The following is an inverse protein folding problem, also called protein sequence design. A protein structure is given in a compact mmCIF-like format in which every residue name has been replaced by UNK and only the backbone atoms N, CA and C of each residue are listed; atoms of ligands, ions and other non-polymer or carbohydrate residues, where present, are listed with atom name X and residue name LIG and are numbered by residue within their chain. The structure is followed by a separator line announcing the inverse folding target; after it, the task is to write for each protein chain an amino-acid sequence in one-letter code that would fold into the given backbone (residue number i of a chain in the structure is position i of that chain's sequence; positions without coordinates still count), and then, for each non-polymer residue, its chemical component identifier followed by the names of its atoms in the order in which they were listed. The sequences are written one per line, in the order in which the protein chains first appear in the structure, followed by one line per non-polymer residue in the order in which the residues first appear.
data_IF_764270472986
#
_entry.id   IF_764270472986
#
_cell.length_a   1.000
_cell.length_b   1.000
_cell.length_c   1.000
_cell.angle_alpha   90.00
_cell.angle_beta   90.00
_cell.angle_gamma   90.00
#
_symmetry.space_group_name_H-M   'P 1'
#
loop_
_entity.id
_entity.type
_entity.pdbx_description
1 polymer ?
#
# COMPACT_ATOMS: atom_id res chain seq x y z
N UNK A 1 57.44 -85.15 -53.00
CA UNK A 1 57.44 -84.50 -52.36
C UNK A 1 56.59 -82.86 -51.99
N UNK A 2 55.83 -83.61 -51.62
CA UNK A 2 54.31 -82.44 -51.11
C UNK A 2 53.44 -82.53 -50.46
N UNK A 3 53.40 -83.36 -49.07
CA UNK A 3 52.77 -83.99 -48.17
C UNK A 3 52.93 -83.38 -47.29
N UNK A 4 54.69 -83.39 -46.80
CA UNK A 4 55.36 -82.67 -45.64
C UNK A 4 54.78 -81.01 -45.54
N UNK A 5 54.23 -80.47 -46.34
CA UNK A 5 53.88 -78.95 -46.29
C UNK A 5 52.59 -78.96 -45.42
N UNK A 6 51.76 -79.40 -46.05
CA UNK A 6 50.04 -79.51 -45.48
C UNK A 6 49.83 -79.63 -43.96
N UNK A 7 50.66 -80.52 -43.70
CA UNK A 7 50.50 -81.00 -42.26
C UNK A 7 50.85 -80.05 -41.36
N UNK A 8 52.14 -79.17 -41.57
CA UNK A 8 52.82 -78.01 -41.21
C UNK A 8 51.95 -76.91 -41.09
N UNK A 9 51.01 -76.64 -42.40
CA UNK A 9 50.64 -75.77 -41.85
C UNK A 9 48.68 -75.68 -41.43
N UNK A 10 48.36 -77.18 -41.47
CA UNK A 10 47.48 -76.91 -40.64
C UNK A 10 47.78 -76.82 -38.88
N UNK A 11 48.70 -77.47 -38.62
CA UNK A 11 49.17 -77.41 -37.22
C UNK A 11 49.34 -75.98 -36.97
N UNK A 12 50.09 -75.33 -37.72
CA UNK A 12 50.24 -73.55 -37.33
C UNK A 12 48.92 -73.00 -37.34
N UNK A 13 47.55 -73.02 -38.24
CA UNK A 13 46.51 -72.89 -37.95
C UNK A 13 45.56 -73.09 -37.09
N UNK A 14 45.51 -74.43 -36.36
CA UNK A 14 45.26 -75.17 -35.28
C UNK A 14 45.52 -74.62 -34.18
N UNK A 15 47.62 -73.90 -34.01
CA UNK A 15 47.69 -73.22 -32.85
C UNK A 15 47.58 -71.99 -33.10
N UNK A 16 47.51 -71.39 -34.29
CA UNK A 16 47.34 -70.09 -34.02
C UNK A 16 45.28 -69.65 -34.08
N UNK A 17 44.62 -70.59 -34.43
CA UNK A 17 43.55 -70.59 -33.52
C UNK A 17 42.98 -70.72 -31.98
N UNK A 18 43.94 -71.78 -31.83
CA UNK A 18 43.69 -71.72 -30.36
C UNK A 18 44.41 -70.46 -29.49
N UNK A 19 45.19 -70.18 -30.12
CA UNK A 19 45.55 -68.96 -29.66
C UNK A 19 44.83 -67.44 -29.52
N UNK A 20 43.91 -67.31 -30.69
CA UNK A 20 43.12 -66.40 -30.70
C UNK A 20 41.49 -66.88 -30.22
N UNK A 21 41.38 -68.23 -29.87
CA UNK A 21 40.73 -68.24 -28.69
C UNK A 21 40.67 -68.01 -27.47
N UNK A 22 42.24 -68.83 -26.95
CA UNK A 22 42.96 -68.09 -25.53
C UNK A 22 42.67 -66.49 -25.45
N UNK A 23 42.71 -65.68 -26.21
CA UNK A 23 42.61 -64.52 -26.05
C UNK A 23 41.61 -63.92 -25.85
N UNK A 24 40.23 -64.53 -26.02
CA UNK A 24 39.15 -63.74 -26.09
C UNK A 24 38.45 -64.64 -25.22
N UNK A 25 39.20 -65.31 -24.30
CA UNK A 25 38.68 -66.17 -22.67
C UNK A 25 39.01 -64.91 -21.66
N UNK A 26 40.12 -64.49 -22.02
CA UNK A 26 40.58 -63.19 -21.30
C UNK A 26 40.17 -61.80 -20.87
N UNK A 27 38.64 -61.92 -20.71
CA UNK A 27 37.83 -60.74 -20.50
C UNK A 27 37.59 -61.63 -18.45
N UNK A 28 38.80 -61.29 -17.96
CA UNK A 28 38.56 -61.77 -17.18
C UNK A 28 37.58 -60.52 -16.34
N UNK A 29 36.30 -61.07 -15.68
CA UNK A 29 35.33 -60.60 -15.35
C UNK A 29 35.86 -59.87 -13.84
N UNK A 30 36.51 -58.14 -14.07
CA UNK A 30 36.67 -57.57 -13.15
C UNK A 30 35.98 -57.45 -12.34
N UNK A 31 35.37 -58.52 -11.09
CA UNK A 31 34.80 -58.18 -9.91
C UNK A 31 34.67 -56.69 -9.77
N UNK A 32 33.65 -56.17 -9.88
CA UNK A 32 33.00 -54.61 -9.28
C UNK A 32 33.47 -54.42 -8.46
N UNK A 33 34.29 -54.18 -7.26
CA UNK A 33 34.76 -54.01 -6.20
C UNK A 33 33.31 -52.94 -5.40
N UNK A 34 32.33 -53.37 -4.42
CA UNK A 34 31.29 -52.28 -4.32
C UNK A 34 31.26 -52.07 -2.85
N UNK A 35 30.62 -51.23 -2.56
CA UNK A 35 30.55 -50.95 -1.18
C UNK A 35 29.01 -50.25 -0.58
N UNK A 36 28.93 -50.19 0.70
CA UNK A 36 27.43 -49.46 1.13
C UNK A 36 27.50 -47.93 1.58
N UNK A 37 26.60 -47.20 2.02
CA UNK A 37 26.60 -46.03 2.36
C UNK A 37 25.28 -45.98 3.40
N UNK A 38 25.64 -45.50 4.60
CA UNK A 38 24.11 -45.35 5.69
C UNK A 38 24.23 -43.66 5.50
N UNK A 39 23.13 -43.10 4.89
CA UNK A 39 23.21 -41.79 5.19
C UNK A 39 21.98 -41.67 6.76
N UNK A 40 22.37 -40.32 7.52
CA UNK A 40 21.93 -40.05 8.26
C UNK A 40 21.84 -38.55 8.57
N UNK A 41 20.18 -38.67 8.78
CA UNK A 41 19.83 -37.08 7.91
C UNK A 41 18.97 -36.08 9.58
N UNK A 42 19.31 -34.92 9.62
CA UNK A 42 19.15 -34.48 10.86
C UNK A 42 18.07 -33.00 9.96
N UNK A 43 16.95 -32.64 10.79
CA UNK A 43 16.34 -31.73 10.39
C UNK A 43 15.48 -30.80 11.56
N UNK A 44 15.89 -29.88 11.68
CA UNK A 44 15.55 -29.11 12.97
C UNK A 44 13.98 -28.30 12.76
N UNK A 45 12.96 -28.07 13.27
CA UNK A 45 11.82 -27.53 12.82
C UNK A 45 11.85 -26.13 13.56
N UNK A 46 11.76 -24.89 13.09
CA UNK A 46 11.16 -23.74 14.43
C UNK A 46 9.85 -23.09 13.39
N UNK A 47 8.91 -23.06 14.58
CA UNK A 47 8.02 -21.91 14.18
C UNK A 47 7.61 -21.60 15.53
N UNK A 48 6.77 -20.23 15.09
CA UNK A 48 6.05 -19.41 15.71
C UNK A 48 4.69 -19.06 16.15
N UNK A 49 3.64 -18.80 16.96
CA UNK A 49 2.23 -19.30 16.58
C UNK A 49 1.58 -18.40 15.72
N UNK A 50 2.05 -17.52 14.84
CA UNK A 50 1.28 -16.42 14.00
C UNK A 50 2.19 -16.25 12.45
N UNK A 51 1.89 -17.75 11.95
CA UNK A 51 2.31 -17.75 10.36
C UNK A 51 1.64 -18.19 9.69
N UNK A 52 1.26 -17.88 8.68
CA UNK A 52 0.10 -18.13 7.60
C UNK A 52 0.89 -19.44 7.00
N UNK A 53 0.47 -20.79 6.82
CA UNK A 53 0.82 -21.62 6.51
C UNK A 53 0.54 -22.45 5.38
N UNK A 54 1.16 -23.25 4.44
CA UNK A 54 0.66 -23.48 3.75
C UNK A 54 -0.66 -24.29 3.87
N UNK A 55 -1.61 -24.59 2.81
CA UNK A 55 -3.11 -25.53 3.09
C UNK A 55 -2.79 -26.75 3.06
N UNK A 56 -3.27 -27.58 3.68
CA UNK A 56 -3.31 -29.08 4.08
C UNK A 56 -3.22 -29.70 5.54
N UNK A 57 -3.39 -31.00 5.84
CA UNK A 57 -3.20 -31.62 6.69
C UNK A 57 -2.08 -31.20 7.87
N UNK A 58 -0.95 -31.45 7.38
CA UNK A 58 0.38 -31.89 8.07
C UNK A 58 1.30 -30.99 6.92
N UNK A 59 1.18 -29.91 6.10
CA UNK A 59 1.86 -29.62 5.20
C UNK A 59 3.86 -29.58 5.11
N UNK A 60 3.97 -29.51 6.57
CA UNK A 60 5.33 -29.03 6.64
C UNK A 60 5.89 -30.74 7.31
N UNK A 61 5.17 -31.82 7.85
CA UNK A 61 5.65 -33.18 8.02
C UNK A 61 6.80 -33.48 7.37
N UNK A 62 7.78 -34.08 6.99
CA UNK A 62 8.52 -34.60 6.27
C UNK A 62 7.96 -36.53 6.67
N UNK A 63 7.73 -37.11 5.32
CA UNK A 63 7.04 -38.24 5.77
C UNK A 63 7.65 -39.35 4.56
N UNK A 64 8.24 -38.98 4.15
CA UNK A 64 9.36 -39.66 2.83
C UNK A 64 10.40 -38.53 1.89
N UNK A 65 11.04 -39.44 1.93
CA UNK A 65 12.45 -39.05 1.40
C UNK A 65 12.88 -39.63 -0.24
N UNK A 66 13.67 -38.64 -1.25
CA UNK A 66 13.60 -38.99 -2.23
C UNK A 66 15.07 -38.71 -2.44
N UNK A 67 15.88 -40.32 -3.12
CA UNK A 67 17.23 -39.93 -2.80
C UNK A 67 18.10 -40.10 -4.36
N UNK A 68 18.51 -39.60 -4.65
CA UNK A 68 19.25 -39.48 -5.95
C UNK A 68 20.87 -39.97 -5.87
N UNK A 69 21.06 -40.36 -6.69
CA UNK A 69 23.06 -40.52 -6.69
C UNK A 69 23.41 -41.16 -8.13
N UNK A 70 24.46 -40.17 -8.03
CA UNK A 70 25.44 -39.91 -9.24
C UNK A 70 26.91 -40.37 -8.97
N UNK A 71 27.59 -41.57 -9.59
CA UNK A 71 28.47 -42.06 -9.44
C UNK A 71 29.41 -42.62 -10.40
N UNK A 72 30.80 -43.60 -10.32
CA UNK A 72 31.25 -43.41 -11.17
C UNK A 72 31.15 -44.02 -12.57
N UNK A 73 31.36 -43.77 -13.73
CA UNK A 73 31.19 -43.39 -14.80
C UNK A 73 29.63 -43.32 -15.14
N UNK A 74 29.02 -42.45 -15.11
CA UNK A 74 28.07 -41.25 -14.53
C UNK A 74 26.65 -42.63 -14.23
N UNK A 75 26.95 -43.32 -13.67
CA UNK A 75 26.15 -44.24 -13.17
C UNK A 75 25.29 -43.53 -12.21
N UNK A 76 23.61 -44.13 -12.14
CA UNK A 76 22.71 -43.16 -11.01
C UNK A 76 22.68 -44.31 -10.61
N UNK A 77 21.12 -44.30 -9.52
CA UNK A 77 20.30 -44.67 -8.69
C UNK A 77 19.28 -43.56 -8.28
N UNK A 78 17.97 -44.07 -8.39
CA UNK A 78 17.22 -43.55 -7.57
C UNK A 78 16.03 -44.37 -6.47
N UNK A 79 15.95 -43.93 -5.20
CA UNK A 79 15.33 -44.59 -3.99
C UNK A 79 13.94 -43.68 -3.32
N UNK A 80 13.08 -44.19 -2.76
CA UNK A 80 12.19 -43.55 -2.16
C UNK A 80 12.50 -44.31 -0.92
N UNK A 81 12.16 -43.56 0.40
CA UNK A 81 12.61 -43.98 1.63
C UNK A 81 11.21 -43.44 2.70
N UNK A 82 10.86 -44.20 3.43
CA UNK A 82 9.80 -43.66 4.45
C UNK A 82 10.88 -43.45 5.90
N UNK A 83 12.03 -44.21 5.62
CA UNK A 83 12.30 -43.66 7.51
C UNK A 83 13.11 -42.48 6.83
N UNK A 84 13.02 -41.76 7.53
CA UNK A 84 13.52 -40.20 7.65
C UNK A 84 14.65 -40.22 7.82
N UNK A 85 15.10 -41.00 9.13
CA UNK A 85 16.17 -40.62 9.99
C UNK A 85 17.85 -41.34 9.15
N UNK A 86 17.49 -42.82 8.69
CA UNK A 86 18.77 -42.79 8.34
C UNK A 86 18.07 -44.03 6.63
N UNK A 87 19.17 -44.30 6.15
CA UNK A 87 18.49 -45.16 4.55
C UNK A 87 20.21 -46.01 4.01
N UNK A 88 19.97 -46.95 3.69
CA UNK A 88 21.19 -47.92 3.74
C UNK A 88 21.08 -48.49 2.00
N UNK A 89 22.09 -47.73 1.21
CA UNK A 89 22.22 -47.55 0.13
C UNK A 89 23.36 -48.91 -0.23
N UNK A 90 23.21 -49.94 -1.17
CA UNK A 90 24.04 -51.15 -0.97
C UNK A 90 24.17 -51.40 -2.84
N UNK A 91 25.18 -52.14 -3.42
CA UNK A 91 26.14 -52.05 -4.24
C UNK A 91 26.43 -50.79 -5.36
N UNK A 92 26.92 -50.08 -4.19
CA UNK A 92 27.58 -48.95 -4.72
C UNK A 92 29.00 -49.47 -5.49
N UNK A 93 29.85 -48.91 -6.75
CA UNK A 93 30.75 -48.64 -7.20
C UNK A 93 32.27 -47.94 -5.89
N UNK A 94 32.67 -48.35 -6.13
CA UNK A 94 33.92 -47.54 -5.27
C UNK A 94 34.54 -46.50 -5.95
N UNK A 95 34.67 -45.20 -5.38
CA UNK A 95 34.80 -44.17 -6.20
C UNK A 95 33.59 -42.94 -5.72
N UNK A 96 33.96 -41.51 -6.36
CA UNK A 96 33.59 -40.24 -5.46
C UNK A 96 31.65 -40.66 -6.36
N UNK A 97 30.92 -40.38 -5.16
CA UNK A 97 29.26 -40.27 -5.15
C UNK A 97 28.92 -38.63 -4.40
N UNK A 98 28.08 -38.12 -5.65
CA UNK A 98 27.09 -37.04 -5.29
C UNK A 98 25.51 -37.49 -4.95
N UNK A 99 25.42 -37.24 -3.59
CA UNK A 99 23.87 -38.01 -3.44
C UNK A 99 22.93 -36.24 -3.30
N UNK A 100 21.97 -36.45 -3.55
CA UNK A 100 20.90 -35.38 -3.39
C UNK A 100 19.63 -36.27 -2.67
N UNK A 101 19.40 -35.43 -1.42
CA UNK A 101 18.44 -36.19 -1.20
C UNK A 101 17.12 -35.03 -0.54
N UNK A 102 15.93 -35.45 -1.26
CA UNK A 102 14.78 -34.21 -0.89
C UNK A 102 13.67 -35.40 0.38
N UNK A 103 13.22 -34.54 1.09
CA UNK A 103 12.13 -34.67 2.18
C UNK A 103 11.21 -34.20 1.49
N UNK A 104 10.10 -35.05 1.81
CA UNK A 104 8.82 -34.62 1.15
C UNK A 104 7.50 -35.25 2.20
N UNK A 105 6.90 -33.92 1.75
CA UNK A 105 5.12 -34.55 2.70
C UNK A 105 4.56 -35.49 2.37
N UNK A 106 3.26 -35.66 3.15
CA UNK A 106 2.36 -37.08 2.82
C UNK A 106 1.51 -36.49 1.78
N UNK A 107 1.30 -35.37 0.65
CA UNK A 107 1.22 -34.68 -0.80
C UNK A 107 2.51 -35.05 -1.74
N UNK A 108 3.40 -35.45 -1.23
CA UNK A 108 4.48 -35.61 -1.81
C UNK A 108 5.64 -34.32 -2.47
N UNK A 109 5.18 -32.88 -2.16
CA UNK A 109 5.65 -31.78 -2.03
C UNK A 109 7.10 -31.82 -1.58
N UNK A 110 8.06 -31.27 -2.02
CA UNK A 110 9.13 -30.72 -1.69
C UNK A 110 9.36 -29.71 -0.36
N UNK A 111 10.13 -30.00 0.54
CA UNK A 111 10.22 -29.25 1.91
C UNK A 111 11.27 -29.06 1.39
N UNK A 112 12.63 -29.51 1.93
CA UNK A 112 13.80 -29.10 1.78
C UNK A 112 14.56 -30.43 0.79
N UNK A 113 16.01 -29.95 0.44
CA UNK A 113 16.70 -30.25 -0.16
C UNK A 113 18.66 -30.45 0.51
N UNK A 114 19.00 -31.33 0.64
CA UNK A 114 20.37 -31.09 0.84
C UNK A 114 21.29 -32.10 -0.03
N UNK A 115 22.37 -31.83 -0.15
CA UNK A 115 23.31 -32.68 -1.27
C UNK A 115 24.88 -32.71 -0.52
N UNK A 116 24.96 -34.15 -0.69
CA UNK A 116 26.99 -34.11 -0.28
C UNK A 116 27.19 -35.20 -1.27
N UNK A 117 28.56 -34.75 -1.71
CA UNK A 117 29.66 -35.72 -2.35
C UNK A 117 30.79 -36.34 -1.25
N UNK A 118 31.03 -37.60 -2.12
CA UNK A 118 31.66 -38.58 -0.67
C UNK A 118 32.49 -39.66 -1.10
N UNK A 119 33.44 -39.99 -0.95
CA UNK A 119 33.94 -40.97 -1.32
C UNK A 119 33.82 -42.57 -0.86
N UNK A 120 32.90 -43.39 -1.85
CA UNK A 120 33.14 -44.61 -1.53
C UNK A 120 33.96 -46.26 -1.47
N UNK A 121 34.13 -46.48 0.15
CA UNK A 121 34.90 -47.33 -0.11
C UNK A 121 34.33 -48.68 -0.25
N UNK A 122 35.12 -49.66 -0.32
CA UNK A 122 34.88 -51.54 0.06
C UNK A 122 34.64 -51.75 1.58
N UNK A 123 34.29 -50.81 2.38
CA UNK A 123 33.62 -50.99 3.92
C UNK A 123 32.45 -50.24 4.05
N UNK A 124 31.98 -49.99 5.28
CA UNK A 124 30.73 -49.70 5.75
C UNK A 124 31.13 -48.42 5.39
N UNK A 125 29.91 -47.20 4.50
CA UNK A 125 30.79 -45.92 4.78
C UNK A 125 29.30 -45.23 5.76
N UNK A 126 29.45 -44.30 6.21
CA UNK A 126 28.18 -43.12 7.09
C UNK A 126 28.83 -41.88 6.50
N UNK A 127 27.77 -41.21 6.17
CA UNK A 127 27.61 -39.58 5.82
C UNK A 127 26.70 -39.30 6.23
N UNK A 128 26.41 -38.12 6.70
CA UNK A 128 25.32 -36.83 7.23
C UNK A 128 25.13 -36.07 5.93
N UNK A 129 23.76 -35.96 6.06
CA UNK A 129 22.93 -35.06 4.76
C UNK A 129 22.68 -34.15 5.52
N UNK A 130 22.78 -32.72 5.65
CA UNK A 130 22.38 -31.76 6.17
C UNK A 130 20.82 -31.26 5.24
N UNK A 131 19.52 -31.39 5.66
CA UNK A 131 18.42 -31.06 4.87
C UNK A 131 18.53 -28.99 5.21
N UNK A 132 19.41 -28.32 4.43
CA UNK A 132 19.28 -26.99 4.43
C UNK A 132 18.56 -25.87 3.44
N UNK A 133 19.14 -26.92 2.08
CA UNK A 133 18.10 -25.68 1.27
C UNK A 133 16.20 -26.20 0.79
N UNK A 134 15.62 -25.04 1.00
CA UNK A 134 14.41 -24.79 0.10
C UNK A 134 14.21 -24.56 -1.05
N UNK A 135 13.60 -25.47 -1.44
CA UNK A 135 13.47 -25.58 -2.97
C UNK A 135 11.85 -25.76 -3.21
N UNK A 136 11.71 -25.16 -4.90
CA UNK A 136 10.28 -25.35 -5.73
C UNK A 136 9.49 -24.04 -5.00
N UNK A 137 8.48 -23.75 -5.55
CA UNK A 137 7.81 -22.74 -5.78
C UNK A 137 6.28 -22.86 -4.80
N UNK A 138 5.66 -21.86 -4.52
CA UNK A 138 4.28 -22.02 -4.07
C UNK A 138 3.56 -20.49 -4.63
N UNK A 139 2.17 -20.89 -3.81
CA UNK A 139 1.35 -19.46 -3.95
C UNK A 139 1.11 -18.61 -3.00
N UNK A 140 1.11 -17.73 -2.77
CA UNK A 140 0.23 -16.64 -1.73
C UNK A 140 -1.24 -16.59 -1.90
N UNK A 141 -1.59 -16.73 -1.01
CA UNK A 141 -3.02 -15.91 -1.54
C UNK A 141 -3.93 -15.21 -0.42
N UNK A 142 -3.96 -14.45 -0.28
CA UNK A 142 -4.73 -13.43 0.61
C UNK A 142 -5.53 -12.72 0.69
N UNK A 143 -6.78 -13.05 1.17
CA UNK A 143 -7.98 -11.67 1.18
C UNK A 143 -8.00 -10.47 2.15
N UNK A 144 -7.49 -9.37 2.08
CA UNK A 144 -8.15 -8.34 2.67
C UNK A 144 -8.93 -7.99 3.33
N UNK A 145 -9.44 -7.46 4.11
CA UNK A 145 -10.83 -6.59 4.49
C UNK A 145 -10.36 -5.28 5.83
N UNK A 146 -11.27 -4.53 5.47
CA UNK A 146 -11.25 -3.53 6.18
C UNK A 146 -12.80 -2.85 6.48
N UNK A 147 -12.90 -1.65 7.27
CA UNK A 147 -14.33 -0.88 6.92
C UNK A 147 -14.32 0.33 6.75
N UNK A 148 -15.27 0.00 5.15
CA UNK A 148 -14.99 1.03 3.87
C UNK A 148 -15.76 2.15 4.26
N UNK A 149 -16.31 2.43 5.81
CA UNK A 149 -17.10 3.53 6.23
C UNK A 149 -15.77 4.75 7.10
N UNK A 150 -14.61 3.73 7.28
CA UNK A 150 -13.78 4.72 8.01
C UNK A 150 -12.75 4.90 6.51
N UNK A 151 -13.10 4.84 5.34
CA UNK A 151 -12.14 4.57 4.08
C UNK A 151 -12.77 5.93 3.04
N UNK A 152 -11.65 6.44 2.52
CA UNK A 152 -12.25 7.16 1.00
C UNK A 152 -11.69 6.43 0.01
N UNK A 153 -12.57 7.33 -1.14
CA UNK A 153 -12.48 6.95 -2.65
C UNK A 153 -10.63 6.62 -2.64
N UNK A 154 -10.14 7.60 -2.38
CA UNK A 154 -8.67 7.55 -2.20
C UNK A 154 -7.39 6.80 -1.81
N UNK A 155 -8.33 6.16 -1.20
CA UNK A 155 -7.45 4.84 -0.34
C UNK A 155 -6.30 3.92 -0.99
N UNK A 156 -5.10 4.12 -0.72
CA UNK A 156 -3.76 3.29 -1.29
C UNK A 156 -3.95 1.69 -0.39
N UNK A 157 -3.54 0.44 -1.28
CA UNK A 157 -3.00 -0.34 -0.57
C UNK A 157 -1.47 -0.56 -0.76
N UNK A 158 -0.44 -0.92 0.14
CA UNK A 158 0.68 -0.73 0.16
C UNK A 158 0.72 -2.20 0.97
N UNK A 159 1.64 -3.49 -0.10
CA UNK A 159 1.63 -4.45 0.48
C UNK A 159 3.47 -4.84 0.26
N UNK A 160 4.49 -5.36 0.87
CA UNK A 160 5.45 -5.24 1.16
C UNK A 160 6.16 -6.51 1.30
N UNK A 161 7.06 -8.14 0.45
CA UNK A 161 6.69 -8.88 1.39
C UNK A 161 8.18 -8.96 1.11
N UNK A 162 9.01 -9.35 2.03
CA UNK A 162 10.13 -9.36 2.25
C UNK A 162 10.93 -10.67 2.62
N UNK A 163 11.14 -11.19 2.12
CA UNK A 163 12.15 -12.91 2.22
C UNK A 163 13.18 -12.85 2.89
N UNK A 164 13.94 -14.01 3.52
CA UNK A 164 14.65 -14.28 4.40
C UNK A 164 16.15 -13.32 4.41
N UNK A 165 16.58 -13.00 2.94
CA UNK A 165 17.72 -12.25 3.17
C UNK A 165 17.65 -10.37 3.15
N UNK A 166 16.29 -10.39 3.47
CA UNK A 166 15.87 -8.58 3.68
C UNK A 166 15.57 -7.96 2.10
N UNK A 167 15.45 -9.18 1.20
CA UNK A 167 15.04 -8.64 -0.23
C UNK A 167 13.72 -8.34 0.18
N UNK A 168 13.31 -6.76 -0.17
CA UNK A 168 11.80 -6.07 -0.46
C UNK A 168 11.11 -6.39 -2.04
N UNK A 169 9.73 -7.05 -2.14
CA UNK A 169 9.34 -6.62 -3.11
C UNK A 169 7.63 -6.10 -2.83
N UNK A 170 7.57 -5.01 -3.72
CA UNK A 170 6.23 -4.38 -3.00
C UNK A 170 5.29 -4.85 -4.19
N UNK A 171 4.11 -5.20 -4.01
CA UNK A 171 3.06 -5.66 -4.91
C UNK A 171 2.39 -4.46 -5.29
N UNK A 172 2.58 -4.23 -6.85
CA UNK A 172 2.19 -3.49 -7.94
C UNK A 172 0.53 -3.54 -8.01
N UNK A 173 -0.32 -2.17 -8.53
CA UNK A 173 -1.54 -2.54 -8.87
C UNK A 173 -2.08 -3.87 -9.12
N UNK A 174 -1.75 -4.19 -10.09
CA UNK A 174 -1.89 -4.89 -10.79
C UNK A 174 -1.93 -6.38 -10.59
N UNK A 175 -1.12 -6.62 -9.42
CA UNK A 175 -1.08 -7.83 -8.76
C UNK A 175 -2.44 -8.41 -8.01
N UNK A 176 -3.28 -7.15 -7.26
CA UNK A 176 -4.49 -7.49 -6.93
C UNK A 176 -5.42 -7.77 -8.14
N UNK A 177 -6.30 -8.81 -7.48
CA UNK A 177 -6.96 -9.46 -8.58
C UNK A 177 -8.36 -8.87 -8.08
N UNK A 178 -8.93 -8.36 -6.99
CA UNK A 178 -10.21 -7.43 -6.96
C UNK A 178 -9.43 -6.44 -5.64
N UNK A 179 -10.28 -5.48 -5.91
CA UNK A 179 -9.77 -4.05 -4.95
C UNK A 179 -11.31 -3.59 -5.02
N UNK A 180 -12.23 -3.89 -3.93
CA UNK A 180 -13.90 -3.47 -3.50
C UNK A 180 -13.64 -2.06 -2.59
N UNK A 181 -12.94 -1.19 -2.79
CA UNK A 181 -13.34 0.03 -2.54
C UNK A 181 -14.66 0.38 -1.08
N UNK A 182 -15.85 0.00 -1.84
CA UNK A 182 -17.16 0.09 -1.33
C UNK A 182 -17.33 -0.92 0.06
N UNK A 183 -17.11 -2.60 -0.73
CA UNK A 183 -17.31 -3.06 0.28
C UNK A 183 -16.19 -3.25 1.46
N UNK A 184 -15.03 -2.69 0.86
CA UNK A 184 -13.80 -2.62 2.19
C UNK A 184 -13.10 -3.72 1.57
N UNK A 185 -12.77 -4.49 0.91
CA UNK A 185 -12.14 -5.82 0.88
C UNK A 185 -11.12 -6.02 -0.63
N UNK A 186 -10.30 -6.32 -0.60
CA UNK A 186 -9.31 -6.77 -1.90
C UNK A 186 -8.91 -8.46 -1.61
N UNK A 187 -7.84 -8.51 -2.48
CA UNK A 187 -7.66 -9.97 -2.72
C UNK A 187 -6.62 -10.26 -3.71
N UNK A 188 -5.12 -10.88 -3.50
CA UNK A 188 -3.93 -10.59 -4.38
C UNK A 188 -3.88 -12.37 -4.12
N UNK A 189 -3.01 -12.51 -5.23
CA UNK A 189 -2.39 -14.11 -5.39
C UNK A 189 -0.95 -13.81 -5.85
N UNK A 190 0.09 -14.35 -5.26
CA UNK A 190 1.35 -13.95 -5.86
C UNK A 190 2.15 -15.30 -5.75
N UNK A 191 2.82 -15.95 -6.71
CA UNK A 191 3.76 -17.01 -6.88
C UNK A 191 5.22 -16.66 -6.00
N UNK A 192 5.81 -17.25 -5.07
CA UNK A 192 7.19 -17.06 -4.90
C UNK A 192 7.59 -18.68 -4.20
N UNK A 193 8.96 -18.26 -3.75
CA UNK A 193 10.25 -19.44 -4.18
C UNK A 193 9.45 -20.08 -2.53
N UNK A 194 9.76 -21.23 -2.26
CA UNK A 194 9.88 -21.76 -1.37
C UNK A 194 10.89 -21.33 -0.05
N UNK A 195 10.31 -20.73 0.70
CA UNK A 195 10.87 -19.47 1.81
C UNK A 195 9.92 -19.66 2.72
N UNK A 196 10.40 -18.38 3.97
CA UNK A 196 9.86 -17.64 4.57
C UNK A 196 10.05 -16.24 4.58
N UNK A 197 8.31 -15.80 4.61
CA UNK A 197 8.70 -13.93 4.52
C UNK A 197 7.64 -13.39 5.66
N UNK A 198 8.22 -12.24 5.47
CA UNK A 198 7.79 -11.15 6.67
C UNK A 198 6.21 -10.16 5.37
N UNK A 199 5.14 -10.22 5.37
CA UNK A 199 4.35 -9.68 4.87
C UNK A 199 4.24 -8.26 5.57
N UNK A 200 3.98 -7.39 5.09
CA UNK A 200 3.48 -5.87 5.65
C UNK A 200 2.08 -5.15 4.63
N UNK A 201 1.20 -5.03 5.39
CA UNK A 201 0.09 -4.50 4.58
C UNK A 201 -0.32 -3.19 5.33
N UNK A 202 -0.55 -1.91 4.35
CA UNK A 202 -0.57 -0.98 5.02
C UNK A 202 -1.86 -0.53 4.32
N UNK A 203 -2.69 0.46 5.14
CA UNK A 203 -3.72 1.25 4.22
C UNK A 203 -3.47 2.60 4.52
N UNK A 204 -3.15 3.21 3.16
CA UNK A 204 -3.32 5.10 3.12
C UNK A 204 -4.21 5.51 2.64
N UNK A 205 -3.85 6.66 3.28
CA UNK A 205 -5.02 8.06 2.76
C UNK A 205 -3.64 9.21 2.42
N UNK A 206 -3.62 9.89 1.31
CA UNK A 206 -2.97 11.00 1.25
C UNK A 206 -1.69 11.25 1.78
N UNK A 207 -0.85 10.35 1.78
CA UNK A 207 0.25 9.74 2.50
C UNK A 207 0.35 9.52 3.92
N UNK A 208 -0.36 9.66 4.73
CA UNK A 208 -0.99 9.21 6.16
C UNK A 208 -1.47 7.09 6.16
N UNK A 209 -1.01 6.61 7.40
CA UNK A 209 -1.27 5.60 7.33
C UNK A 209 -2.01 5.25 8.45
N UNK A 210 -2.79 4.82 7.76
CA UNK A 210 -4.64 4.85 9.00
C UNK A 210 -4.90 3.40 9.20
N UNK A 211 -3.98 2.37 9.07
CA UNK A 211 -4.35 1.12 9.79
C UNK A 211 -3.10 0.41 9.09
N UNK A 212 -2.59 -0.77 9.15
CA UNK A 212 -1.46 -1.41 8.82
C UNK A 212 -1.71 -3.00 10.25
N UNK A 213 -0.93 -4.17 9.35
CA UNK A 213 -0.53 -5.33 9.68
C UNK A 213 0.91 -5.79 9.29
N UNK A 214 0.98 -6.47 9.86
CA UNK A 214 2.41 -7.42 9.49
C UNK A 214 2.01 -8.89 10.21
N UNK A 215 2.57 -9.49 9.47
CA UNK A 215 2.57 -11.43 9.74
C UNK A 215 3.81 -11.95 8.74
N UNK A 216 3.41 -13.23 8.97
CA UNK A 216 4.76 -14.00 8.37
C UNK A 216 4.30 -15.33 7.61
N UNK A 217 4.65 -15.78 6.51
CA UNK A 217 4.28 -16.76 5.83
C UNK A 217 4.97 -17.78 5.30
N UNK A 218 4.58 -18.71 5.63
CA UNK A 218 5.70 -20.15 4.75
C UNK A 218 5.78 -20.74 3.79
N UNK A 219 6.14 -20.20 2.37
CA UNK A 219 5.74 -21.08 1.47
C UNK A 219 6.07 -22.26 0.95
N UNK A 220 5.42 -23.82 0.84
CA UNK A 220 6.11 -24.77 -0.09
C UNK A 220 5.96 -24.69 -1.26
N UNK A 221 6.70 -26.11 -1.92
CA UNK A 221 6.62 -26.13 -3.72
C UNK A 221 4.85 -26.77 -3.38
N UNK A 222 4.50 -26.29 -4.93
CA UNK A 222 2.86 -26.52 -5.54
C UNK A 222 2.25 -26.46 -4.36
N UNK A 223 2.50 -25.85 -3.25
CA UNK A 223 1.20 -25.39 -2.37
C UNK A 223 0.50 -24.09 -2.82
N UNK A 224 -0.64 -23.63 -1.73
CA UNK A 224 -1.21 -22.58 -1.66
C UNK A 224 -1.13 -22.32 0.20
N UNK A 225 -0.58 -21.30 0.60
CA UNK A 225 -0.65 -20.47 1.52
C UNK A 225 -1.49 -19.62 1.60
N UNK A 226 -2.65 -19.60 2.70
CA UNK A 226 -4.19 -18.77 2.40
C UNK A 226 -4.23 -18.37 3.75
N UNK A 227 -4.67 -17.01 3.67
CA UNK A 227 -4.83 -16.46 4.72
C UNK A 227 -6.25 -15.10 4.66
N UNK A 228 -7.10 -14.62 5.73
CA UNK A 228 -7.83 -13.61 5.73
C UNK A 228 -7.13 -12.50 6.71
N UNK A 229 -7.34 -11.27 6.50
CA UNK A 229 -6.49 -10.14 7.40
C UNK A 229 -7.45 -8.94 7.44
N UNK A 230 -8.28 -8.70 8.36
CA UNK A 230 -8.82 -7.93 8.75
C UNK A 230 -7.72 -6.80 9.78
N UNK A 231 -7.91 -5.37 8.75
CA UNK A 231 -7.50 -4.12 8.88
C UNK A 231 -8.18 -3.06 9.98
N UNK A 232 -7.88 -3.37 11.06
CA UNK A 232 -8.43 -2.43 11.88
C UNK A 232 -8.50 -0.79 11.75
N UNK A 233 -8.99 -0.40 11.53
CA UNK A 233 -8.96 1.51 11.30
C UNK A 233 -9.51 2.13 12.46
N UNK A 234 -8.38 2.66 13.00
CA UNK A 234 -8.17 3.69 13.84
C UNK A 234 -8.19 3.33 15.44
N UNK A 235 -7.30 4.38 15.77
CA UNK A 235 -7.18 5.02 16.87
C UNK A 235 -8.31 6.66 17.22
N UNK A 236 -8.79 6.36 18.58
CA UNK A 236 -9.69 7.53 18.69
C UNK A 236 -8.81 8.79 18.24
N UNK A 237 -9.90 9.44 17.60
CA UNK A 237 -9.84 11.14 17.37
C UNK A 237 -9.50 11.90 18.26
N UNK A 238 -8.91 12.70 18.99
CA UNK A 238 -9.06 13.13 20.36
C UNK A 238 -9.54 14.65 20.33
N UNK A 239 -10.45 14.94 18.95
CA UNK A 239 -11.29 16.42 19.08
C UNK A 239 -10.96 16.41 17.64
N UNK A 240 -12.24 16.72 16.84
CA UNK A 240 -12.83 17.47 15.51
C UNK A 240 -12.92 19.13 16.02
N UNK A 241 -11.85 19.91 15.35
CA UNK A 241 -12.17 21.47 15.53
C UNK A 241 -12.98 22.12 14.41
N UNK A 242 -13.68 22.43 14.93
CA UNK A 242 -14.84 23.56 13.78
C UNK A 242 -15.05 25.05 14.34
N UNK A 243 -14.44 26.12 13.45
CA UNK A 243 -14.23 27.08 13.62
C UNK A 243 -15.49 27.98 12.74
N UNK A 244 -16.04 28.77 13.87
CA UNK A 244 -17.12 29.51 13.51
C UNK A 244 -16.63 30.72 13.26
N UNK A 245 -16.71 31.89 12.34
CA UNK A 245 -16.35 33.28 12.28
C UNK A 245 -17.68 33.79 12.01
N UNK A 246 -18.44 34.60 13.27
CA UNK A 246 -19.66 35.49 12.62
C UNK A 246 -19.14 36.81 12.29
N UNK A 247 -19.55 36.84 11.10
CA UNK A 247 -19.26 38.42 10.39
C UNK A 247 -20.33 39.26 10.13
N UNK A 248 -21.66 38.84 10.96
CA UNK A 248 -22.30 39.91 11.29
C UNK A 248 -22.79 41.46 11.70
N UNK A 249 -22.71 42.58 10.87
CA UNK A 249 -22.29 43.60 11.63
C UNK A 249 -23.82 44.24 11.77
N UNK A 250 -23.60 44.74 12.50
CA UNK A 250 -24.71 45.73 13.38
C UNK A 250 -24.92 46.80 12.29
N UNK A 251 -26.29 47.48 12.29
CA UNK A 251 -26.35 48.59 11.26
C UNK A 251 -25.71 49.77 11.82
N UNK A 252 -25.23 50.73 10.65
CA UNK A 252 -24.72 51.82 11.23
C UNK A 252 -25.16 53.06 11.78
N UNK A 253 -25.39 53.54 12.68
CA UNK A 253 -26.04 54.63 12.93
C UNK A 253 -25.48 55.77 13.58
N UNK A 254 -25.78 56.78 13.85
CA UNK A 254 -25.41 58.25 14.07
C UNK A 254 -26.50 59.38 14.19
N UNK A 255 -25.86 60.63 14.21
CA UNK A 255 -26.78 61.62 14.64
C UNK A 255 -26.73 63.05 13.29
N UNK A 256 -27.82 63.44 13.04
CA UNK A 256 -28.03 64.36 12.17
C UNK A 256 -28.00 65.75 12.54
N UNK A 257 -27.67 66.78 11.94
CA UNK A 257 -27.55 68.06 12.94
C UNK A 257 -27.80 69.31 11.82
N UNK A 258 -28.39 70.47 11.95
CA UNK A 258 -28.77 71.10 10.22
C UNK A 258 -28.37 72.59 11.19
N UNK A 259 -27.53 73.41 10.50
CA UNK A 259 -26.43 74.69 10.38
C UNK A 259 -27.21 75.71 9.72
N UNK A 260 -28.07 76.56 9.57
CA UNK A 260 -28.46 77.17 10.93
C UNK A 260 -29.38 76.76 11.47
N UNK A 261 -29.91 75.98 12.88
CA UNK A 261 -31.06 75.20 13.51
C UNK A 261 -32.20 75.61 12.79
N UNK A 262 -32.42 77.18 12.29
CA UNK A 262 -33.83 77.94 11.84
C UNK A 262 -33.53 77.81 10.81
N UNK A 263 -33.23 77.66 9.37
CA UNK A 263 -33.01 77.95 8.21
C UNK A 263 -34.02 79.08 7.66
N UNK A 264 -33.26 79.93 6.48
CA UNK A 264 -34.43 81.32 6.22
C UNK A 264 -34.69 80.81 4.61
N UNK A 265 -35.59 80.80 4.21
CA UNK A 265 -36.64 80.49 2.93
C UNK A 265 -34.98 81.57 1.83
N UNK A 266 -34.42 81.33 0.99
CA UNK A 266 -33.49 81.26 0.11
C UNK A 266 -32.45 81.55 0.28
N UNK A 267 -32.06 80.99 1.43
CA UNK A 267 -30.20 81.30 2.33
C UNK A 267 -29.83 79.90 2.20
N UNK A 268 -28.74 79.69 2.42
CA UNK A 268 -28.18 78.66 2.45
C UNK A 268 -28.17 77.69 3.69
N UNK A 269 -27.57 76.28 3.77
CA UNK A 269 -27.78 75.94 5.22
C UNK A 269 -26.96 74.37 4.93
N UNK A 270 -26.27 73.77 5.88
CA UNK A 270 -25.93 72.73 6.13
C UNK A 270 -26.64 71.79 6.79
N UNK A 271 -26.74 70.54 6.56
CA UNK A 271 -26.99 69.18 7.07
C UNK A 271 -25.62 68.27 7.40
N UNK A 272 -25.38 67.95 8.62
CA UNK A 272 -24.08 67.12 8.44
C UNK A 272 -24.58 65.61 9.54
N UNK A 273 -23.95 64.74 9.24
CA UNK A 273 -24.63 63.40 9.77
C UNK A 273 -23.26 62.91 10.29
N UNK A 274 -23.39 62.70 11.63
CA UNK A 274 -22.15 61.97 12.28
C UNK A 274 -22.37 60.72 12.80
N UNK A 275 -21.44 59.53 12.04
CA UNK A 275 -21.47 58.19 12.43
C UNK A 275 -21.37 58.07 13.62
N UNK A 276 -21.90 56.89 14.23
CA UNK A 276 -21.82 56.49 15.57
C UNK A 276 -20.85 54.69 15.16
N UNK A 277 -19.62 54.76 14.89
CA UNK A 277 -18.63 53.77 14.30
C UNK A 277 -18.52 52.50 15.65
N UNK A 278 -18.47 51.30 15.57
CA UNK A 278 -18.11 50.55 16.43
C UNK A 278 -16.69 50.01 15.90
N UNK A 279 -15.88 49.29 17.08
CA UNK A 279 -14.34 48.80 17.05
C UNK A 279 -14.31 48.09 15.62
N UNK A 280 -12.86 48.80 14.89
CA UNK A 280 -12.53 48.20 13.80
C UNK A 280 -12.95 48.97 12.56
N UNK A 281 -14.29 49.27 12.55
CA UNK A 281 -15.14 50.41 11.42
C UNK A 281 -14.14 51.78 11.40
N UNK A 282 -14.24 52.18 10.43
CA UNK A 282 -13.80 53.83 10.25
C UNK A 282 -14.49 54.47 9.07
N UNK A 283 -14.17 56.08 8.93
CA UNK A 283 -15.63 56.77 8.27
C UNK A 283 -14.73 56.00 6.71
N UNK A 284 -13.46 55.59 6.42
CA UNK A 284 -13.18 55.01 5.05
C UNK A 284 -13.65 53.87 4.51
N UNK A 285 -14.46 53.46 5.78
CA UNK A 285 -15.35 52.00 5.90
C UNK A 285 -16.54 51.78 5.33
N UNK A 286 -16.81 53.10 5.22
CA UNK A 286 -18.88 53.50 5.16
C UNK A 286 -19.06 54.80 3.87
N UNK A 287 -19.91 54.28 3.25
CA UNK A 287 -20.65 55.22 2.16
C UNK A 287 -21.82 55.87 2.43
N UNK A 288 -22.06 57.15 1.74
CA UNK A 288 -23.14 57.79 1.71
C UNK A 288 -24.28 58.31 1.43
N UNK A 289 -25.36 58.02 1.24
CA UNK A 289 -26.35 58.27 0.31
C UNK A 289 -27.63 59.49 0.91
N UNK A 290 -27.88 60.68 0.45
CA UNK A 290 -28.84 61.54 1.20
C UNK A 290 -29.40 61.39 0.10
N UNK A 291 -31.26 61.74 0.71
CA UNK A 291 -32.61 62.05 0.09
C UNK A 291 -33.30 63.03 0.41
N UNK A 292 -33.82 63.70 -0.30
CA UNK A 292 -34.52 64.88 -0.05
C UNK A 292 -36.39 64.32 -0.79
N UNK A 293 -37.63 64.01 0.35
CA UNK A 293 -38.58 63.74 0.47
C UNK A 293 -38.14 62.62 -0.67
N UNK A 294 -37.48 61.64 -0.55
CA UNK A 294 -37.48 60.11 -1.29
C UNK A 294 -36.60 60.34 -2.59
N UNK A 295 -35.94 61.11 -2.64
CA UNK A 295 -35.73 61.48 -3.82
C UNK A 295 -33.92 61.53 -3.65
N UNK A 296 -33.26 60.51 -4.41
CA UNK A 296 -31.74 61.28 -4.41
C UNK A 296 -31.12 62.38 -4.42
N UNK A 297 -29.84 62.71 -3.97
CA UNK A 297 -29.16 63.84 -4.32
C UNK A 297 -28.05 63.80 -4.69
N UNK A 298 -27.60 63.97 -5.68
CA UNK A 298 -26.03 63.49 -6.32
C UNK A 298 -24.89 64.38 -5.36
N UNK A 299 -25.06 65.51 -4.67
CA UNK A 299 -24.29 65.74 -3.66
C UNK A 299 -24.46 64.81 -2.64
N UNK A 300 -25.34 64.26 -2.44
CA UNK A 300 -25.77 63.31 -0.97
C UNK A 300 -24.75 62.07 -0.96
N UNK A 301 -23.37 61.92 -1.64
CA UNK A 301 -22.67 61.13 -1.63
C UNK A 301 -21.70 61.53 -0.35
N UNK A 302 -21.75 62.50 0.59
CA UNK A 302 -20.44 62.93 1.66
C UNK A 302 -21.27 62.62 3.14
N UNK A 303 -20.98 62.78 4.08
CA UNK A 303 -21.36 63.09 5.57
C UNK A 303 -22.08 64.35 5.76
N UNK A 304 -21.80 65.20 5.39
CA UNK A 304 -22.02 66.65 5.40
C UNK A 304 -22.93 66.66 3.58
N UNK A 305 -23.92 67.56 3.58
CA UNK A 305 -24.74 68.34 2.50
C UNK A 305 -24.87 69.60 2.92
N UNK A 306 -24.50 70.29 1.78
CA UNK A 306 -25.21 71.83 1.39
C UNK A 306 -26.37 72.29 0.53
N UNK A 307 -26.88 72.40 1.10
CA UNK A 307 -28.34 73.21 0.10
C UNK A 307 -28.80 74.47 0.11
N UNK A 308 -29.68 74.91 -0.25
CA UNK A 308 -30.35 76.06 0.02
C UNK A 308 -31.81 75.76 0.24
N UNK A 309 -32.45 76.65 1.12
CA UNK A 309 -33.99 76.50 1.51
C UNK A 309 -34.62 77.17 0.65
N UNK A 310 -35.62 76.21 0.53
CA UNK A 310 -36.81 76.69 -0.51
C UNK A 310 -37.73 76.90 0.86
N UNK A 311 -38.65 77.82 0.91
CA UNK A 311 -39.58 77.56 1.88
C UNK A 311 -40.80 76.47 1.69
N UNK A 312 -41.16 76.10 2.74
CA UNK A 312 -41.80 74.90 2.82
C UNK A 312 -40.76 73.56 3.81
N UNK A 313 -41.85 72.70 3.66
CA UNK A 313 -40.71 71.55 5.18
C UNK A 313 -40.51 70.63 4.11
N UNK A 314 -39.18 69.93 4.49
CA UNK A 314 -38.14 68.56 3.69
C UNK A 314 -38.16 68.11 4.37
N UNK A 315 -38.36 66.82 4.35
CA UNK A 315 -37.49 65.50 4.94
C UNK A 315 -35.90 65.39 3.91
N UNK A 316 -34.65 65.13 4.64
CA UNK A 316 -33.99 64.55 4.44
C UNK A 316 -33.64 63.24 5.42
N UNK A 317 -32.86 62.27 4.40
CA UNK A 317 -32.93 61.23 4.30
C UNK A 317 -31.14 60.97 4.27
N UNK A 318 -30.59 59.69 5.38
CA UNK A 318 -29.24 59.47 4.91
C UNK A 318 -29.78 57.95 4.73
N UNK A 319 -29.12 57.41 3.80
CA UNK A 319 -28.47 55.72 4.36
C UNK A 319 -26.64 55.87 4.36
N UNK A 320 -26.59 54.74 4.70
CA UNK A 320 -25.41 54.41 5.29
C UNK A 320 -25.15 52.83 5.43
N UNK A 321 -23.67 52.38 3.88
CA UNK A 321 -23.32 51.25 4.30
C UNK A 321 -21.70 51.15 4.72
N UNK A 322 -21.53 50.01 5.27
CA UNK A 322 -20.65 49.21 5.05
C UNK A 322 -19.67 48.53 3.65
N UNK A 323 -18.35 49.44 2.98
CA UNK A 323 -18.05 48.48 1.93
C UNK A 323 -18.25 47.40 1.76
N UNK A 324 -18.34 46.64 3.12
CA UNK A 324 -18.76 44.78 2.07
C UNK A 324 -19.96 44.93 1.54
N UNK A 325 -20.68 45.74 2.08
CA UNK A 325 -22.04 45.30 1.94
C UNK A 325 -22.58 44.66 3.38
N UNK A 326 -21.97 44.45 4.52
CA UNK A 326 -22.77 43.49 5.41
C UNK A 326 -24.09 44.48 6.40
N UNK A 327 -23.02 45.55 6.28
CA UNK A 327 -24.07 46.61 7.65
C UNK A 327 -24.75 47.53 6.51
N UNK A 328 -25.81 48.22 6.89
CA UNK A 328 -26.63 49.64 6.42
C UNK A 328 -27.38 49.89 7.56
N UNK A 329 -27.67 51.16 7.70
CA UNK A 329 -28.50 52.11 8.49
C UNK A 329 -28.96 53.15 7.75
N UNK A 330 -29.72 54.07 8.38
CA UNK A 330 -30.50 54.92 7.91
C UNK A 330 -30.86 56.13 9.15
N UNK A 331 -30.79 57.77 8.73
CA UNK A 331 -30.98 58.63 9.58
C UNK A 331 -32.15 59.65 8.97
N UNK A 332 -32.87 60.30 9.47
CA UNK A 332 -33.51 61.36 8.96
C UNK A 332 -33.55 63.10 9.88
N UNK A 333 -33.63 63.59 9.20
CA UNK A 333 -34.02 65.38 9.72
C UNK A 333 -35.14 66.05 8.60
N UNK A 334 -36.38 66.63 9.32
CA UNK A 334 -36.85 67.51 9.02
C UNK A 334 -36.56 68.81 8.97
N UNK A 335 -36.78 69.50 7.88
CA UNK A 335 -35.64 71.09 7.73
C UNK A 335 -37.22 71.83 7.24
N UNK A 336 -37.33 72.66 8.02
CA UNK A 336 -38.26 74.02 7.58
C UNK A 336 -38.21 75.11 7.59
N UNK A 337 -38.48 76.06 6.42
CA UNK A 337 -37.73 77.19 6.15
C UNK A 337 -39.67 78.21 5.95
N UNK A 338 -39.72 79.34 6.20
CA UNK A 338 -41.01 79.79 5.99
C UNK A 338 -41.14 80.16 4.96
N UNK A 339 -41.84 80.21 4.30
CA UNK A 339 -42.35 80.87 2.93
C UNK A 339 -42.36 82.47 2.96
N UNK A 340 -41.61 82.63 2.31
CA UNK A 340 -42.09 84.72 2.26
C UNK A 340 -43.67 85.00 2.25
N UNK A 341 -44.38 85.30 3.18
CA UNK A 341 -46.10 86.06 3.22
C UNK A 341 -45.86 87.37 2.57
N UNK A 342 -46.53 86.75 1.65
CA UNK A 342 -46.96 87.48 0.91
C UNK A 342 -48.11 88.86 1.42
N UNK A 343 -47.37 89.92 1.62
CA UNK A 343 -48.07 91.23 2.08
C UNK A 343 -49.13 91.37 1.48
N UNK A 344 -50.53 91.45 1.95
CA UNK A 344 -52.19 91.95 0.97
C UNK A 344 -51.50 93.44 1.69
N UNK A 345 -51.31 94.52 0.01
CA UNK A 345 -52.25 95.64 0.96
C UNK A 345 -53.37 95.92 0.05
N UNK A 346 -54.04 96.25 1.48
CA UNK A 346 -55.15 96.47 1.16
C UNK A 346 -55.03 97.79 0.62
N UNK A 347 -56.04 98.15 -0.47
CA UNK A 347 -56.47 99.64 -0.66
C UNK A 347 -57.76 100.02 -0.52
N UNK A 348 -58.56 100.73 -0.03
CA UNK A 348 -59.42 101.17 0.61
C UNK A 348 -61.06 101.13 -0.66
#
# INVERSE_FOLDING_TARGET
MKWDRFTSYLGIFLLLTISVVLLSISCTDAQQRVGSVQLVIDSQSRLNSRTILPDGTNPMDVVSMLINGVGPGEKTFELSSSNINQVVIDNLLIGNWSFTVTALNDEGNALAIGEITTFVREQNNTVSVDLDTLVGEGTLSLALSWNPEQTSENLELLVTITDETDDEMILEPNDFTNVNKIAGSATFEKTLAAGYYTISILIKEQDEIISGCTDTVRIIDETTSSGTIVLVIGAVVDGFKFTITDSTLMPIDGTITCTPEEPVSGEGFSITFEPTLYDGITEDDISCQWYCDGQKIIDGTSLSLETITKGGSYRYDIIVSHADGQSIGSKSITVSAPTEIGVIIEEQ
#
